data_IF_276024013971
#
_entry.id   IF_276024013971
#
_cell.length_a   1.000
_cell.length_b   1.000
_cell.length_c   1.000
_cell.angle_alpha   90.00
_cell.angle_beta   90.00
_cell.angle_gamma   90.00
#
_symmetry.space_group_name_H-M   'P 1'
#
loop_
_entity.id
_entity.type
_entity.pdbx_description
1 polymer ?
#
# COMPACT_ATOMS: atom_id res chain seq x y z
N UNK A 1 10.31 3.49 -2.17
CA UNK A 1 11.81 2.94 -2.45
C UNK A 1 12.63 3.53 -0.89
N UNK A 2 13.07 4.40 -0.89
CA UNK A 2 13.91 5.13 -0.28
C UNK A 2 13.57 4.99 1.87
N UNK A 3 12.45 4.85 1.57
CA UNK A 3 12.26 4.37 3.72
C UNK A 3 12.62 2.72 3.08
N UNK A 4 11.95 1.89 2.13
CA UNK A 4 12.24 0.53 2.14
C UNK A 4 13.98 0.12 2.54
N UNK A 5 14.98 0.74 1.51
CA UNK A 5 15.99 0.71 1.90
C UNK A 5 16.42 1.51 2.88
N UNK A 6 16.17 2.56 3.44
CA UNK A 6 16.40 3.12 4.75
C UNK A 6 16.32 2.01 6.12
N UNK A 7 15.19 1.52 6.45
CA UNK A 7 14.97 0.36 7.11
C UNK A 7 15.63 -1.13 6.91
N UNK A 8 16.02 -1.81 5.67
CA UNK A 8 17.09 -2.52 5.34
C UNK A 8 18.77 -2.45 5.73
N UNK A 9 19.10 -0.99 5.51
CA UNK A 9 20.28 -0.56 6.10
C UNK A 9 20.01 -0.36 7.64
N UNK A 10 19.28 -0.04 7.95
CA UNK A 10 19.57 -0.19 9.82
C UNK A 10 19.07 -1.10 10.43
N UNK A 11 18.69 -1.90 9.86
CA UNK A 11 18.30 -3.90 10.61
C UNK A 11 19.54 -4.10 10.19
N UNK A 12 20.22 -4.27 8.99
CA UNK A 12 21.42 -4.31 8.84
C UNK A 12 22.56 -3.93 9.57
N UNK A 13 22.88 -2.39 10.13
CA UNK A 13 23.96 -1.71 10.89
C UNK A 13 23.31 -2.40 12.02
N UNK A 14 22.15 -2.84 12.64
CA UNK A 14 22.00 -3.08 14.12
C UNK A 14 21.86 -4.43 14.51
N UNK A 15 22.68 -5.58 13.19
CA UNK A 15 22.74 -6.57 12.99
C UNK A 15 21.67 -7.53 13.77
N UNK A 16 20.68 -7.12 13.55
CA UNK A 16 19.42 -7.98 13.62
C UNK A 16 19.43 -9.55 13.45
N UNK A 17 19.05 -10.34 14.49
CA UNK A 17 18.66 -12.02 13.95
C UNK A 17 17.37 -12.26 13.13
N UNK A 18 17.29 -11.52 12.34
CA UNK A 18 15.95 -11.36 11.36
C UNK A 18 16.16 -11.32 10.19
N UNK A 19 15.54 -12.51 9.28
CA UNK A 19 15.39 -12.52 7.88
C UNK A 19 14.34 -11.75 6.77
N UNK A 20 14.67 -10.28 6.39
CA UNK A 20 14.12 -9.62 6.00
C UNK A 20 14.47 -9.29 4.45
N UNK A 21 13.07 -9.55 3.71
CA UNK A 21 13.38 -9.50 2.55
C UNK A 21 12.44 -7.89 1.58
N UNK A 22 13.52 -6.67 1.58
CA UNK A 22 13.03 -5.58 0.74
C UNK A 22 12.37 -5.94 -0.58
N UNK A 23 11.22 -5.33 -1.22
CA UNK A 23 10.64 -5.29 -2.33
C UNK A 23 10.64 -3.98 -2.34
N UNK A 24 11.06 -3.19 -3.37
CA UNK A 24 11.06 -1.76 -4.42
C UNK A 24 10.76 -2.00 -5.71
N UNK A 25 9.02 -1.92 -5.96
CA UNK A 25 8.31 -1.67 -7.17
C UNK A 25 8.77 -0.38 -7.59
N UNK A 26 9.54 -0.03 -8.97
CA UNK A 26 9.89 0.57 -9.65
C UNK A 26 9.88 1.03 -10.73
N UNK A 27 8.63 2.44 -11.13
CA UNK A 27 8.30 2.73 -13.06
C UNK A 27 8.01 3.94 -13.17
N UNK A 28 8.51 4.58 -14.58
CA UNK A 28 8.21 5.64 -14.92
C UNK A 28 6.67 5.67 -14.85
N UNK A 29 6.28 6.63 -14.53
CA UNK A 29 4.59 7.51 -14.96
C UNK A 29 4.78 8.61 -15.65
N UNK A 30 4.54 8.93 -17.15
CA UNK A 30 5.17 9.92 -17.76
C UNK A 30 3.87 9.71 -18.68
N UNK A 31 3.44 10.64 -19.16
CA UNK A 31 2.93 10.78 -20.56
C UNK A 31 3.75 10.17 -21.81
N UNK A 32 2.96 9.23 -22.76
CA UNK A 32 4.16 8.45 -23.66
C UNK A 32 3.03 8.31 -25.12
N UNK A 33 3.08 7.72 -25.90
CA UNK A 33 1.96 7.75 -26.87
C UNK A 33 1.55 5.58 -26.34
N UNK A 34 2.04 5.22 -25.72
CA UNK A 34 2.14 3.61 -24.94
C UNK A 34 1.49 4.06 -23.34
N UNK A 35 1.50 5.23 -23.46
CA UNK A 35 0.97 5.11 -21.84
C UNK A 35 -0.18 4.70 -21.41
N UNK A 36 -0.90 4.12 -19.96
CA UNK A 36 -2.13 3.40 -19.73
C UNK A 36 -2.73 4.96 -19.85
N UNK A 37 -3.90 4.66 -20.25
CA UNK A 37 -5.02 5.68 -20.11
C UNK A 37 -6.34 5.32 -19.15
N UNK A 38 -6.86 6.55 -18.73
CA UNK A 38 -8.60 6.16 -18.45
C UNK A 38 -9.38 5.20 -19.00
N UNK A 39 -10.30 4.40 -18.20
CA UNK A 39 -10.49 3.42 -19.21
C UNK A 39 -9.76 1.93 -19.53
N UNK A 40 -8.48 1.98 -19.55
CA UNK A 40 -7.80 0.95 -19.66
C UNK A 40 -8.04 -0.43 -18.55
N UNK A 41 -7.73 -1.55 -18.98
CA UNK A 41 -8.10 -2.94 -18.26
C UNK A 41 -6.35 -3.33 -17.87
N UNK A 42 -6.05 -3.67 -16.92
CA UNK A 42 -4.38 -3.98 -16.59
C UNK A 42 -4.70 -5.61 -15.96
N UNK A 43 -3.82 -6.54 -16.09
CA UNK A 43 -3.47 -7.32 -15.05
C UNK A 43 -2.86 -7.96 -13.99
N UNK A 44 -3.21 -7.63 -13.12
CA UNK A 44 -1.89 -8.19 -11.78
C UNK A 44 -1.24 -9.35 -11.86
N UNK A 45 -0.40 -9.37 -11.60
CA UNK A 45 0.70 -10.86 -11.67
C UNK A 45 -0.25 -12.20 -11.39
N UNK A 46 -1.20 -11.75 -10.41
CA UNK A 46 -1.93 -13.12 -10.01
C UNK A 46 -2.97 -13.44 -11.03
N UNK A 47 -3.33 -12.49 -11.85
CA UNK A 47 -4.71 -12.32 -12.74
C UNK A 47 -5.70 -11.78 -12.78
N UNK A 48 -5.72 -10.72 -11.62
CA UNK A 48 -6.79 -10.40 -10.96
C UNK A 48 -6.98 -8.63 -12.28
N UNK A 49 -7.99 -8.21 -12.91
CA UNK A 49 -8.16 -7.43 -13.67
C UNK A 49 -8.38 -6.69 -12.80
N UNK A 50 -7.93 -4.91 -13.23
CA UNK A 50 -8.34 -3.61 -13.01
C UNK A 50 -8.21 -3.05 -13.26
N UNK A 51 -9.51 -1.67 -13.95
CA UNK A 51 -9.88 -0.67 -14.51
C UNK A 51 -9.35 0.01 -13.74
N UNK A 52 -8.41 1.17 -14.69
CA UNK A 52 -7.65 2.45 -14.24
C UNK A 52 -8.73 3.44 -14.74
N UNK A 53 -9.30 4.22 -13.70
CA UNK A 53 -10.28 5.12 -13.87
C UNK A 53 -8.84 6.70 -13.19
N UNK A 54 -7.96 6.30 -12.99
CA UNK A 54 -7.05 7.29 -12.44
C UNK A 54 -5.63 7.03 -12.83
N UNK A 55 -5.17 7.50 -13.96
CA UNK A 55 -3.16 7.00 -14.10
C UNK A 55 -2.36 7.97 -12.75
N UNK A 56 -3.13 8.47 -11.93
CA UNK A 56 -1.89 9.19 -10.74
C UNK A 56 -2.50 8.24 -9.69
N UNK A 57 -3.23 7.67 -10.05
CA UNK A 57 -3.56 6.66 -8.61
C UNK A 57 -2.74 4.83 -9.44
N UNK A 58 -1.38 4.94 -10.07
CA UNK A 58 -0.61 3.79 -9.99
C UNK A 58 0.34 3.48 -9.16
N UNK A 59 0.90 4.20 -8.02
CA UNK A 59 1.17 3.49 -6.68
C UNK A 59 1.04 2.16 -6.30
N UNK A 60 -1.01 2.41 -6.02
CA UNK A 60 -1.78 1.07 -5.55
C UNK A 60 -1.18 -0.01 -6.79
N UNK A 61 -0.82 0.14 -8.17
CA UNK A 61 -1.37 -1.05 -8.93
C UNK A 61 0.19 -1.52 -8.89
N UNK A 62 1.77 -1.02 -8.87
CA UNK A 62 3.15 -1.60 -8.77
C UNK A 62 2.55 -2.15 -7.36
N UNK A 63 2.47 -1.82 -6.09
CA UNK A 63 2.08 -2.19 -5.01
C UNK A 63 1.99 -3.22 -4.97
N UNK A 64 0.48 -3.37 -5.27
CA UNK A 64 -0.47 -5.15 -5.55
C UNK A 64 0.63 -6.20 -6.45
N UNK A 65 1.40 -5.52 -7.70
CA UNK A 65 2.31 -6.95 -7.72
C UNK A 65 3.43 -6.89 -6.80
N UNK A 66 3.87 -6.29 -6.50
CA UNK A 66 5.03 -6.43 -4.92
C UNK A 66 4.36 -7.36 -3.92
N UNK A 67 3.06 -7.13 -3.63
CA UNK A 67 2.60 -7.81 -2.43
C UNK A 67 1.99 -9.04 -3.02
N UNK A 68 1.69 -9.15 -4.71
CA UNK A 68 1.73 -10.53 -5.09
C UNK A 68 2.82 -11.96 -4.79
N UNK A 69 4.20 -11.08 -5.20
CA UNK A 69 5.46 -11.52 -5.58
C UNK A 69 6.20 -11.64 -3.84
N UNK A 70 6.05 -10.93 -2.98
CA UNK A 70 5.78 -11.43 -1.31
C UNK A 70 5.50 -12.67 -0.63
N UNK A 71 4.10 -13.18 -1.83
CA UNK A 71 3.81 -14.93 -1.13
C UNK A 71 4.45 -15.54 -1.62
N UNK A 72 5.44 -15.76 -2.09
CA UNK A 72 7.04 -16.46 -2.64
C UNK A 72 7.58 -16.64 -1.27
N UNK A 73 7.87 -15.38 -0.36
CA UNK A 73 8.43 -15.57 0.71
C UNK A 73 7.93 -16.69 1.44
N UNK A 74 6.64 -16.62 1.99
CA UNK A 74 5.71 -16.83 2.64
C UNK A 74 5.69 -16.12 3.94
N UNK A 75 5.52 -14.38 4.26
CA UNK A 75 6.62 -14.01 4.86
C UNK A 75 5.71 -13.92 6.67
N UNK A 76 6.08 -13.76 7.89
CA UNK A 76 5.63 -13.95 8.84
C UNK A 76 4.78 -12.88 8.85
N UNK A 77 5.08 -11.40 8.44
CA UNK A 77 4.69 -9.85 8.70
C UNK A 77 5.19 -8.72 7.31
N UNK A 78 4.49 -8.16 6.66
CA UNK A 78 4.95 -7.73 5.97
C UNK A 78 4.35 -6.16 6.24
N UNK A 79 5.43 -4.97 5.72
CA UNK A 79 4.98 -3.79 6.03
C UNK A 79 5.40 -3.75 4.83
N UNK A 80 3.90 -2.34 4.40
CA UNK A 80 4.32 -1.68 2.86
C UNK A 80 4.65 -0.13 3.06
N UNK A 81 5.25 0.64 2.48
CA UNK A 81 5.45 2.55 2.48
C UNK A 81 5.10 2.60 1.53
N UNK A 82 3.87 4.37 1.38
CA UNK A 82 4.26 4.88 0.10
C UNK A 82 3.57 5.93 0.15
N UNK A 83 3.79 6.76 -0.44
CA UNK A 83 3.56 8.30 -0.33
C UNK A 83 2.10 8.08 -1.25
N UNK A 84 1.31 7.15 -0.91
CA UNK A 84 0.15 6.80 -1.63
C UNK A 84 -1.35 7.64 -2.47
N UNK A 85 -1.87 8.25 -1.03
CA UNK A 85 -2.89 9.02 -1.10
C UNK A 85 -3.14 10.78 -0.31
N UNK A 86 -3.04 11.46 -1.23
CA UNK A 86 -3.82 13.21 -0.84
C UNK A 86 -4.64 13.01 0.27
N UNK A 87 -5.21 11.61 0.52
CA UNK A 87 -6.40 11.79 1.47
C UNK A 87 -6.05 11.81 2.94
N UNK A 88 -4.60 10.82 2.94
CA UNK A 88 -4.11 10.48 4.02
C UNK A 88 -3.26 12.10 4.78
N UNK A 89 -2.39 12.36 3.44
CA UNK A 89 -1.69 13.90 3.80
C UNK A 89 -2.89 14.96 4.66
N UNK A 90 -4.14 15.27 3.67
CA UNK A 90 -4.93 16.25 4.17
C UNK A 90 -5.94 15.05 5.88
N UNK A 91 -5.52 14.44 5.76
CA UNK A 91 -6.30 14.00 7.31
C UNK A 91 -5.50 13.60 8.16
N UNK A 92 -4.10 13.60 8.26
CA UNK A 92 -3.43 13.75 9.57
C UNK A 92 -2.07 14.89 9.14
N UNK A 93 -1.56 15.30 8.10
CA UNK A 93 -0.63 16.12 8.17
C UNK A 93 0.64 15.49 7.89
N UNK A 94 1.17 16.67 8.45
CA UNK A 94 2.73 15.86 8.67
C UNK A 94 3.03 15.12 10.21
N UNK A 95 2.70 15.51 11.08
CA UNK A 95 2.57 14.45 11.97
C UNK A 95 2.31 13.18 12.37
N UNK A 96 1.82 12.87 11.59
CA UNK A 96 1.38 11.22 11.70
C UNK A 96 1.56 10.41 10.58
N UNK A 97 1.33 9.13 11.08
CA UNK A 97 1.02 8.56 9.62
C UNK A 97 0.20 7.43 9.26
N UNK A 98 -0.73 7.64 8.43
CA UNK A 98 -1.90 6.83 8.24
C UNK A 98 -1.57 5.42 7.70
N UNK A 99 -2.07 4.39 9.00
CA UNK A 99 -1.81 3.31 9.21
C UNK A 99 -3.13 2.00 8.55
N UNK A 100 -3.33 1.11 7.73
CA UNK A 100 -4.12 0.75 7.46
C UNK A 100 -3.70 -0.88 7.35
N UNK A 101 -4.35 -2.13 7.80
CA UNK A 101 -3.94 -3.25 7.60
C UNK A 101 -4.26 -4.82 8.54
N UNK A 102 -4.50 -5.91 8.11
CA UNK A 102 -4.79 -6.63 8.76
C UNK A 102 -4.03 -7.66 10.02
N UNK A 103 -3.18 -6.41 10.33
CA UNK A 103 -2.38 -7.98 11.23
C UNK A 103 -2.34 -6.97 12.69
N UNK A 104 -3.67 -7.17 13.43
CA UNK A 104 -3.72 -6.31 14.36
C UNK A 104 -2.51 -6.40 15.09
N UNK A 105 -1.97 -7.43 16.35
CA UNK A 105 -0.81 -7.41 17.03
C UNK A 105 0.44 -7.32 16.40
N UNK A 106 0.64 -7.20 15.26
CA UNK A 106 2.04 -6.41 14.82
C UNK A 106 2.25 -5.06 14.31
N UNK A 107 0.80 -4.65 14.38
CA UNK A 107 -0.06 -3.45 14.69
C UNK A 107 0.17 -2.44 15.65
N UNK A 108 0.13 -3.14 17.04
CA UNK A 108 0.09 -2.62 18.39
C UNK A 108 1.96 -2.16 18.38
N UNK A 109 2.65 -3.25 18.00
CA UNK A 109 4.16 -2.89 18.81
C UNK A 109 4.94 -1.98 17.70
N UNK A 110 4.16 -1.90 16.06
CA UNK A 110 4.19 -0.59 15.30
C UNK A 110 4.35 0.45 15.69
N UNK A 111 3.15 1.12 16.24
CA UNK A 111 2.41 1.83 16.77
C UNK A 111 3.23 2.04 18.22
N UNK A 112 3.61 1.70 19.15
CA UNK A 112 4.66 2.06 19.89
C UNK A 112 6.07 2.14 19.67
N UNK A 113 6.22 1.22 18.62
CA UNK A 113 7.61 2.21 17.93
C UNK A 113 7.73 3.18 17.46
N UNK A 114 6.77 3.52 16.86
CA UNK A 114 6.97 5.11 16.43
C UNK A 114 6.75 6.12 17.18
N UNK A 115 5.65 5.84 18.46
CA UNK A 115 5.93 7.00 19.33
C UNK A 115 7.09 7.30 20.15
N UNK A 116 7.78 6.08 20.36
CA UNK A 116 9.02 6.21 21.04
C UNK A 116 10.33 6.97 20.18
N UNK A 117 9.45 6.97 18.59
CA UNK A 117 10.66 7.66 17.53
C UNK A 117 10.11 8.88 17.41
N UNK A 118 8.86 9.43 17.39
CA UNK A 118 7.66 10.31 17.43
C UNK A 118 7.26 10.18 15.87
N UNK A 119 7.22 8.84 15.55
CA UNK A 119 6.48 8.44 13.98
C UNK A 119 5.44 7.76 14.16
N UNK A 120 4.67 8.97 14.43
CA UNK A 120 2.88 8.24 15.45
C UNK A 120 2.27 7.41 13.87
N UNK A 121 1.51 6.15 14.68
CA UNK A 121 0.52 5.80 13.61
C UNK A 121 -0.78 6.11 14.25
N UNK A 122 -1.61 6.48 12.83
CA UNK A 122 -2.88 6.22 13.18
C UNK A 122 -3.54 5.41 12.52
N UNK A 123 -4.30 4.85 12.83
CA UNK A 123 -5.29 3.14 12.29
C UNK A 123 -6.76 3.65 12.14
N UNK A 124 -6.40 3.61 10.70
CA UNK A 124 -7.88 4.13 9.81
C UNK A 124 -8.69 2.44 9.67
N UNK A 125 -9.82 2.37 9.87
CA UNK A 125 -11.09 1.42 9.71
C UNK A 125 -10.61 0.78 8.22
N UNK A 126 -10.35 -0.40 7.99
CA UNK A 126 -10.22 -1.69 6.76
C UNK A 126 -11.50 -2.16 6.41
N UNK A 127 -13.02 -1.46 6.98
CA UNK A 127 -14.31 -2.16 6.36
C UNK A 127 -14.20 -2.89 5.11
N UNK A 128 -15.03 -3.85 5.36
CA UNK A 128 -16.08 -4.11 4.08
C UNK A 128 -16.19 -3.42 2.97
N UNK A 129 -17.14 -2.36 3.35
CA UNK A 129 -17.61 -1.34 2.68
C UNK A 129 -17.26 -0.94 2.11
N UNK A 130 -16.01 -0.35 1.89
CA UNK A 130 -15.47 0.30 0.73
C UNK A 130 -14.73 -0.87 0.00
N UNK A 131 -14.87 -2.13 -0.50
CA UNK A 131 -15.09 -3.00 -1.12
C UNK A 131 -15.96 -2.57 -2.42
N UNK A 132 -17.31 -1.74 -1.76
CA UNK A 132 -18.42 -1.58 -2.61
C UNK A 132 -17.78 -0.50 -3.92
N UNK A 133 -17.29 0.16 -3.50
CA UNK A 133 -16.49 1.57 -3.84
C UNK A 133 -15.53 1.09 -5.00
N UNK A 134 -15.03 -0.01 -5.02
CA UNK A 134 -14.02 -0.67 -5.48
C UNK A 134 -14.28 -1.37 -6.93
N UNK A 135 -15.85 -1.62 -7.27
CA UNK A 135 -16.39 -2.44 -8.00
C UNK A 135 -16.16 -1.96 -9.21
N UNK A 136 -15.60 -2.44 -10.13
CA UNK A 136 -16.08 -2.59 -11.99
C UNK A 136 -17.15 -3.23 -12.64
N UNK A 137 -17.53 -2.48 -13.88
CA UNK A 137 -18.38 -3.19 -14.79
C UNK A 137 -17.90 -4.24 -15.56
N UNK A 138 -16.21 -3.38 -15.83
CA UNK A 138 -15.64 -3.93 -16.74
C UNK A 138 -14.40 -4.96 -16.54
N UNK A 139 -14.19 -5.07 -15.46
CA UNK A 139 -12.83 -5.79 -14.68
C UNK A 139 -13.29 -6.28 -13.62
N UNK A 140 -12.31 -7.04 -12.58
CA UNK A 140 -12.80 -7.41 -11.35
C UNK A 140 -12.94 -6.34 -10.17
N UNK A 141 -12.17 -5.40 -10.10
CA UNK A 141 -11.68 -4.04 -9.45
C UNK A 141 -11.38 -3.05 -10.36
N UNK A 142 -11.65 -1.78 -9.77
CA UNK A 142 -10.98 -0.42 -10.36
C UNK A 142 -10.03 0.61 -9.41
N UNK A 143 -9.01 0.97 -9.77
CA UNK A 143 -7.84 1.39 -9.19
C UNK A 143 -8.28 2.51 -8.27
N UNK A 144 -9.67 3.38 -8.31
CA UNK A 144 -10.12 4.21 -7.18
C UNK A 144 -11.75 4.29 -6.71
N UNK A 145 -11.72 4.04 -5.58
CA UNK A 145 -12.63 4.25 -4.87
C UNK A 145 -13.65 5.61 -4.77
N UNK A 146 -13.60 6.84 -5.48
CA UNK A 146 -14.12 7.85 -5.44
C UNK A 146 -13.44 9.15 -5.14
N UNK A 147 -14.40 9.93 -4.25
CA UNK A 147 -13.76 11.21 -3.83
C UNK A 147 -13.44 10.98 -2.41
N UNK A 148 -14.27 10.47 -2.06
CA UNK A 148 -14.13 10.11 -0.16
C UNK A 148 -13.58 8.83 0.09
N UNK A 149 -13.32 8.64 1.57
CA UNK A 149 -12.48 7.68 1.89
C UNK A 149 -11.16 7.29 1.32
N UNK A 150 -10.33 8.16 0.49
CA UNK A 150 -9.28 7.59 -0.32
C UNK A 150 -8.36 6.90 0.05
N UNK A 151 -7.86 7.22 1.30
CA UNK A 151 -7.05 6.03 2.08
C UNK A 151 -7.01 4.92 2.41
N UNK A 152 -8.87 4.86 2.60
CA UNK A 152 -9.28 3.53 3.01
C UNK A 152 -9.65 2.35 1.83
N UNK A 153 -10.36 3.59 0.91
CA UNK A 153 -10.36 2.46 -0.37
C UNK A 153 -8.89 2.11 -0.94
N UNK A 154 -7.76 2.87 -1.07
CA UNK A 154 -6.45 2.38 -1.17
C UNK A 154 -6.17 1.29 -0.66
N UNK A 155 -6.31 1.23 0.69
CA UNK A 155 -5.68 0.21 1.66
C UNK A 155 -6.95 -0.88 1.70
N UNK A 156 -8.22 -0.83 0.77
CA UNK A 156 -9.27 -2.14 0.82
C UNK A 156 -8.52 -2.67 -0.84
N UNK A 157 -7.81 -1.82 -2.21
CA UNK A 157 -7.49 -2.41 -2.61
C UNK A 157 -6.04 -3.22 -2.46
N UNK A 158 -5.29 -2.76 -1.36
CA UNK A 158 -4.05 -3.34 -1.64
C UNK A 158 -4.40 -4.77 -0.37
N UNK A 159 -5.44 -4.72 0.37
CA UNK A 159 -6.30 -5.63 0.98
C UNK A 159 -6.09 -6.78 0.03
N UNK A 160 -6.95 -6.62 -1.13
CA UNK A 160 -6.93 -7.66 -2.14
C UNK A 160 -5.73 -8.66 -2.51
N UNK A 161 -4.37 -8.40 -2.76
CA UNK A 161 -3.60 -9.04 -3.14
C UNK A 161 -3.04 -9.45 -1.76
N UNK A 162 -3.29 -9.13 -0.92
CA UNK A 162 -2.74 -9.92 0.44
C UNK A 162 -3.38 -11.20 1.17
N UNK A 163 -2.39 -12.23 1.27
CA UNK A 163 -2.70 -13.60 2.21
C UNK A 163 -2.16 -13.84 3.20
N UNK A 164 -1.43 -12.65 3.86
CA UNK A 164 -0.34 -12.52 5.35
C UNK A 164 -1.17 -11.62 6.41
N UNK A 165 -0.14 -11.47 6.97
CA UNK A 165 -0.59 -10.92 8.10
C UNK A 165 0.13 -9.57 7.66
N UNK A 166 -0.41 -8.10 7.32
CA UNK A 166 -0.11 -6.96 7.11
C UNK A 166 -0.27 -6.18 7.10
N UNK A 167 0.58 -4.64 7.19
CA UNK A 167 0.14 -3.05 7.30
C UNK A 167 0.80 -2.38 6.10
N UNK A 168 -0.12 -1.25 5.69
CA UNK A 168 0.25 -0.37 5.00
C UNK A 168 0.37 0.91 5.49
N UNK A 169 1.62 1.62 5.55
CA UNK A 169 1.76 2.71 6.29
C UNK A 169 1.50 3.81 5.08
N UNK A 170 0.48 5.17 5.02
CA UNK A 170 0.53 5.89 4.00
C UNK A 170 1.26 6.83 4.20
N UNK A 171 2.37 7.14 4.04
CA UNK A 171 3.54 8.17 4.59
C UNK A 171 3.28 9.47 3.75
N UNK A 172 2.12 9.93 3.02
CA UNK A 172 2.17 10.51 2.02
C UNK A 172 1.59 11.78 3.25
N UNK A 173 2.81 12.76 3.21
CA UNK A 173 2.20 13.90 4.13
C UNK A 173 3.87 15.26 4.83
#
# INVERSE_FOLDING_TARGET
AAAVVGALYGIAKAGLPVWVVGLTPCTDNRPDGNAVVPGDVITISDGTTVEVLNTDAEGRLILSDALVYAKKYKPAFVVDLATLTGAAARAIGRYGIVALGTATKDFDLLKLSGDNVHERLVEFPLWDDYSELLKSDIADIKNIGGITAGANTAGKFLERFTDYPWVHLDIAG
#
